data_IF_833974825377
#
_entry.id   IF_833974825377
#
_cell.length_a   1.000
_cell.length_b   1.000
_cell.length_c   1.000
_cell.angle_alpha   90.00
_cell.angle_beta   90.00
_cell.angle_gamma   90.00
#
_symmetry.space_group_name_H-M   'P 1'
#
loop_
_entity.id
_entity.type
_entity.pdbx_description
1 polymer ?
#
# COMPACT_ATOMS: atom_id res chain seq x y z
N UNK A 1 -0.81 5.16 -7.56
CA UNK A 1 -0.38 6.07 -6.98
C UNK A 1 -0.83 6.14 -5.93
N UNK A 2 -2.06 6.31 -5.28
CA UNK A 2 -2.75 5.85 -4.25
C UNK A 2 -3.25 4.76 -3.73
N UNK A 3 -2.78 3.75 -4.13
CA UNK A 3 -2.91 2.24 -3.82
C UNK A 3 -1.17 1.97 -3.10
N UNK A 4 -0.35 2.44 -4.10
CA UNK A 4 0.73 2.11 -3.77
C UNK A 4 1.17 2.91 -2.10
N UNK A 5 1.09 4.27 -2.11
CA UNK A 5 0.91 4.81 -0.60
C UNK A 5 0.03 4.58 0.28
N UNK A 6 -0.88 3.69 0.26
CA UNK A 6 -1.50 2.79 0.81
C UNK A 6 -0.98 1.50 1.15
N UNK A 7 0.08 0.76 0.15
CA UNK A 7 0.52 0.04 0.83
C UNK A 7 1.83 0.53 2.44
N UNK A 8 2.65 0.88 1.34
CA UNK A 8 3.21 1.65 2.14
C UNK A 8 2.96 1.64 3.58
N UNK A 9 1.46 2.50 3.92
CA UNK A 9 0.91 2.95 4.99
C UNK A 9 0.74 1.51 5.78
N UNK A 10 -0.27 0.47 5.25
CA UNK A 10 -0.14 -0.63 5.75
C UNK A 10 1.05 -1.29 6.09
N UNK A 11 1.42 -1.40 5.44
CA UNK A 11 2.69 -2.95 5.59
C UNK A 11 3.88 -2.09 6.58
N UNK A 12 4.07 -0.95 6.01
CA UNK A 12 5.07 0.08 6.92
C UNK A 12 4.95 0.28 8.88
N UNK A 13 3.35 0.33 8.76
CA UNK A 13 2.99 0.33 10.45
C UNK A 13 3.57 -1.35 10.63
N UNK A 14 3.34 -2.67 9.70
CA UNK A 14 3.68 -3.73 10.40
C UNK A 14 5.25 -4.43 10.25
N UNK A 15 6.02 -3.47 9.90
CA UNK A 15 7.46 -3.31 9.76
C UNK A 15 7.76 -2.15 10.99
N UNK A 16 9.10 -2.18 11.62
CA UNK A 16 9.79 -1.62 12.53
C UNK A 16 9.88 -0.15 11.53
N UNK A 17 9.12 0.33 10.82
CA UNK A 17 9.36 1.05 9.95
C UNK A 17 8.40 2.15 9.85
N UNK A 18 7.20 1.97 10.63
CA UNK A 18 6.01 3.11 10.44
C UNK A 18 6.59 4.87 10.31
N UNK A 19 7.51 4.85 11.05
CA UNK A 19 7.55 6.14 11.40
C UNK A 19 8.48 6.94 9.62
N UNK A 20 9.21 5.79 8.94
CA UNK A 20 9.92 5.92 7.76
C UNK A 20 8.92 5.45 6.78
N UNK A 21 7.90 4.95 7.06
CA UNK A 21 6.94 4.39 5.83
C UNK A 21 6.09 5.66 5.77
N UNK A 22 5.49 6.37 6.62
CA UNK A 22 4.86 7.18 6.22
C UNK A 22 5.55 8.42 6.39
N UNK A 23 6.72 8.74 6.33
CA UNK A 23 8.01 10.01 5.72
C UNK A 23 7.84 9.61 4.51
N UNK A 24 8.24 8.29 3.67
CA UNK A 24 8.22 8.17 2.58
C UNK A 24 7.04 8.53 1.72
N UNK A 25 5.68 7.83 2.71
CA UNK A 25 4.87 8.65 1.95
C UNK A 25 4.49 9.72 1.85
N UNK A 26 4.73 10.55 2.59
CA UNK A 26 4.03 12.14 2.43
C UNK A 26 5.48 12.71 1.60
N UNK A 27 6.69 12.25 1.57
CA UNK A 27 7.36 12.87 0.53
C UNK A 27 7.09 12.33 -0.75
N UNK A 28 6.54 11.53 -1.18
CA UNK A 28 6.27 10.99 -2.70
C UNK A 28 4.69 11.94 -3.24
N UNK A 29 3.98 11.91 -2.07
CA UNK A 29 2.56 12.59 -2.14
C UNK A 29 2.71 13.84 -2.72
N UNK A 30 4.08 14.33 -1.65
CA UNK A 30 3.97 16.11 -2.21
C UNK A 30 4.58 16.09 -3.18
N UNK A 31 5.56 15.28 -3.94
CA UNK A 31 6.20 15.34 -5.25
C UNK A 31 5.30 15.07 -6.11
N UNK A 32 4.73 14.10 -5.79
CA UNK A 32 3.70 13.43 -7.11
C UNK A 32 2.72 15.08 -7.05
N UNK A 33 2.01 15.66 -6.39
CA UNK A 33 0.84 16.70 -6.08
C UNK A 33 1.06 17.69 -6.75
N UNK A 34 2.63 18.23 -6.90
CA UNK A 34 3.44 19.34 -7.97
C UNK A 34 3.37 19.30 -9.08
N UNK A 35 2.96 17.57 -9.49
CA UNK A 35 3.06 17.20 -11.43
C UNK A 35 1.77 16.60 -11.35
N UNK A 36 0.43 17.35 -11.35
CA UNK A 36 -0.76 17.11 -11.16
C UNK A 36 -1.77 18.16 -11.21
N UNK A 37 -2.99 17.55 -11.35
CA UNK A 37 -3.93 18.45 -11.44
C UNK A 37 -4.65 18.74 -10.03
N UNK A 38 -5.16 19.79 -9.68
CA UNK A 38 -5.52 20.11 -8.39
C UNK A 38 -6.41 19.24 -7.45
N UNK A 39 -7.14 18.66 -8.47
CA UNK A 39 -7.96 17.48 -7.65
C UNK A 39 -7.14 16.09 -7.40
N UNK A 40 -6.61 15.71 -8.22
CA UNK A 40 -5.55 14.55 -8.08
C UNK A 40 -4.11 14.94 -6.60
N UNK A 41 -3.81 16.16 -6.77
CA UNK A 41 -2.95 16.41 -5.90
C UNK A 41 -3.55 16.61 -4.75
N UNK A 42 -5.03 17.03 -4.30
CA UNK A 42 -5.49 17.44 -2.63
C UNK A 42 -5.72 15.54 -2.53
N UNK A 43 -6.07 14.78 -3.41
CA UNK A 43 -6.69 13.01 -3.29
C UNK A 43 -4.90 12.30 -2.79
N UNK A 44 -3.76 12.76 -3.16
CA UNK A 44 -2.19 12.77 -2.79
C UNK A 44 -2.01 12.77 -1.56
N UNK A 45 -2.34 14.37 -0.93
CA UNK A 45 -2.01 14.86 0.24
C UNK A 45 -2.79 14.28 1.10
N UNK A 46 -4.24 14.10 1.51
CA UNK A 46 -4.97 12.75 2.01
C UNK A 46 -4.33 11.53 2.17
N UNK A 47 -4.05 11.08 0.87
CA UNK A 47 -3.48 9.50 0.80
C UNK A 47 -2.02 9.40 1.77
N UNK A 48 -1.00 10.51 1.47
CA UNK A 48 -0.09 10.53 2.06
C UNK A 48 0.17 11.16 3.68
N UNK A 49 -1.22 11.27 4.31
CA UNK A 49 -1.42 11.38 5.57
C UNK A 49 -1.83 10.30 6.51
N UNK A 50 -2.52 9.35 5.33
CA UNK A 50 -2.85 7.78 5.84
C UNK A 50 -4.85 8.29 6.05
N UNK A 51 -5.39 8.69 5.19
CA UNK A 51 -6.65 9.56 5.12
C UNK A 51 -7.31 8.54 3.68
N UNK A 52 -7.03 7.61 3.96
CA UNK A 52 -8.06 6.85 2.61
C UNK A 52 -9.48 6.67 2.37
N UNK A 53 -9.75 6.62 1.10
CA UNK A 53 -11.30 6.23 1.22
C UNK A 53 -11.58 4.80 1.93
N UNK A 54 -12.73 4.60 2.48
CA UNK A 54 -13.47 3.61 3.34
C UNK A 54 -12.64 2.42 2.58
N UNK A 55 -12.75 2.27 1.63
CA UNK A 55 -13.03 0.75 0.72
C UNK A 55 -11.15 0.55 1.01
N UNK A 56 -10.51 1.26 1.04
CA UNK A 56 -9.06 1.41 1.53
C UNK A 56 -8.71 0.17 2.67
N UNK A 57 -9.20 0.93 3.79
CA UNK A 57 -9.48 0.67 5.05
C UNK A 57 -10.06 -1.01 5.34
N UNK A 58 -11.12 -1.11 4.42
CA UNK A 58 -12.07 -2.29 4.49
C UNK A 58 -10.71 -3.39 4.07
N UNK A 59 -10.13 -3.39 3.28
CA UNK A 59 -9.85 -3.90 2.55
C UNK A 59 -8.07 -4.88 3.65
N UNK A 60 -8.10 -3.10 4.32
CA UNK A 60 -6.76 -3.49 5.41
C UNK A 60 -7.10 -4.64 6.06
N UNK A 61 -8.72 -4.33 7.00
CA UNK A 61 -8.69 -4.82 7.75
C UNK A 61 -9.09 -6.41 7.50
N UNK A 62 -10.18 -6.53 6.19
CA UNK A 62 -9.97 -7.85 5.70
C UNK A 62 -8.72 -8.48 5.50
N UNK A 63 -7.78 -8.09 5.43
CA UNK A 63 -6.51 -8.77 5.46
C UNK A 63 -5.55 -8.98 6.70
N UNK A 64 -6.23 -8.38 8.21
CA UNK A 64 -5.71 -8.85 8.87
C UNK A 64 -6.73 -10.10 9.58
N UNK A 65 -7.70 -9.52 9.61
CA UNK A 65 -8.49 -10.57 9.57
C UNK A 65 -8.81 -12.11 9.08
N UNK A 66 -8.25 -12.17 7.57
CA UNK A 66 -8.00 -13.07 7.05
C UNK A 66 -9.48 -13.31 6.70
N UNK A 67 -10.57 -12.47 6.89
CA UNK A 67 -12.33 -12.51 5.99
C UNK A 67 -12.58 -12.42 4.25
N UNK A 68 -12.35 -13.50 3.66
CA UNK A 68 -12.08 -13.04 2.34
C UNK A 68 -13.58 -12.72 1.86
N UNK A 69 -14.89 -12.58 2.58
CA UNK A 69 -15.76 -11.65 1.89
C UNK A 69 -15.85 -10.23 2.03
N UNK A 70 -15.26 -9.85 3.31
CA UNK A 70 -14.78 -8.18 3.30
C UNK A 70 -13.43 -8.10 1.89
N UNK A 71 -12.91 -8.69 2.18
CA UNK A 71 -11.50 -8.38 1.12
C UNK A 71 -11.65 -8.14 -0.53
N UNK A 72 -12.89 -9.34 -1.19
CA UNK A 72 -13.71 -9.00 -2.25
C UNK A 72 -14.85 -7.73 -2.05
N UNK A 73 -15.75 -7.57 -1.29
CA UNK A 73 -16.07 -6.45 -1.17
C UNK A 73 -15.49 -5.27 -1.09
N UNK A 74 -14.54 -5.11 -0.58
CA UNK A 74 -13.71 -3.59 -0.55
C UNK A 74 -12.93 -3.59 -2.06
N UNK A 75 -12.37 -5.03 -2.55
CA UNK A 75 -11.74 -4.82 -3.39
C UNK A 75 -12.75 -4.27 -4.39
N UNK A 76 -13.42 -4.96 -4.89
CA UNK A 76 -15.20 -4.51 -5.41
C UNK A 76 -15.41 -3.24 -5.77
N UNK A 77 -15.10 -2.69 -4.71
CA UNK A 77 -15.26 -1.16 -4.66
C UNK A 77 -14.45 -0.34 -5.27
N UNK A 78 -13.21 -0.64 -4.64
CA UNK A 78 -12.16 0.09 -5.38
C UNK A 78 -11.88 -0.19 -6.64
N UNK A 79 -12.38 -1.31 -7.74
CA UNK A 79 -12.34 -1.47 -8.81
C UNK A 79 -12.96 -1.09 -9.74
N UNK A 80 -14.76 -0.59 -8.75
CA UNK A 80 -15.44 0.35 -9.23
C UNK A 80 -15.47 1.87 -9.19
N UNK A 81 -14.17 2.27 -8.82
CA UNK A 81 -13.77 3.54 -8.23
C UNK A 81 -13.49 3.97 -9.54
N UNK A 82 -13.70 4.53 -11.13
CA UNK A 82 -13.54 5.11 -12.23
C UNK A 82 -12.67 4.04 -12.81
N UNK A 83 -13.21 3.83 -14.26
CA UNK A 83 -12.75 2.91 -15.22
C UNK A 83 -11.74 2.61 -15.60
N UNK A 84 -10.56 3.56 -15.03
CA UNK A 84 -9.03 3.25 -15.04
C UNK A 84 -8.64 3.62 -13.66
N UNK A 85 -9.07 4.02 -12.87
CA UNK A 85 -8.28 4.82 -11.65
C UNK A 85 -8.48 3.61 -10.54
N UNK A 86 -8.96 2.97 -10.25
CA UNK A 86 -9.07 2.07 -9.66
C UNK A 86 -8.06 1.02 -9.53
N UNK A 87 -8.64 0.62 -11.21
CA UNK A 87 -6.99 -0.98 -11.32
C UNK A 87 -5.63 -0.44 -11.05
N UNK A 88 -5.45 1.08 -11.34
CA UNK A 88 -4.12 1.28 -11.32
C UNK A 88 -3.59 1.51 -10.01
N UNK A 89 -4.66 2.14 -9.27
CA UNK A 89 -4.49 1.72 -7.52
C UNK A 89 -4.14 0.59 -7.16
N UNK A 90 -4.96 -0.52 -7.43
CA UNK A 90 -5.00 -1.63 -6.96
C UNK A 90 -3.39 -2.00 -7.36
N UNK A 91 -2.94 -2.20 -8.61
CA UNK A 91 -1.65 -2.53 -9.29
C UNK A 91 -0.83 -2.13 -8.05
N UNK A 92 -1.02 -0.65 -7.91
CA UNK A 92 0.01 0.33 -6.90
C UNK A 92 -0.03 -0.53 -5.64
N UNK A 93 -1.31 -1.13 -5.04
CA UNK A 93 -0.85 -1.69 -3.70
C UNK A 93 -0.57 -2.94 -3.59
N UNK A 94 -0.46 -3.73 -4.59
CA UNK A 94 0.13 -5.26 -4.90
C UNK A 94 1.50 -5.19 -4.83
N UNK A 95 1.68 -4.36 -5.47
CA UNK A 95 3.40 -3.77 -5.67
C UNK A 95 4.24 -3.62 -4.57
N UNK A 96 3.40 -2.43 -3.65
CA UNK A 96 4.15 -2.20 -2.22
C UNK A 96 4.04 -3.45 -1.45
N UNK A 97 2.97 -4.41 -2.18
CA UNK A 97 3.23 -5.48 -0.71
C UNK A 97 3.91 -6.25 -1.08
N UNK A 98 4.75 -6.22 -2.26
CA UNK A 98 5.57 -7.26 -2.71
C UNK A 98 6.98 -6.59 -1.90
N UNK A 99 7.05 -4.99 -2.43
CA UNK A 99 8.38 -4.73 -1.31
C UNK A 99 8.72 -5.18 -0.09
N UNK A 100 7.74 -5.38 0.53
CA UNK A 100 7.82 -5.99 2.07
C UNK A 100 7.58 -7.89 2.05
N UNK A 101 7.15 -8.26 1.31
CA UNK A 101 7.19 -9.86 0.94
C UNK A 101 8.43 -10.16 0.70
N UNK A 102 9.47 -9.34 0.22
CA UNK A 102 10.53 -9.84 -0.02
C UNK A 102 11.35 -10.71 1.48
N UNK A 103 11.80 -11.78 1.27
CA UNK A 103 12.27 -12.54 1.84
C UNK A 103 14.37 -11.74 2.59
N UNK A 104 14.12 -12.19 3.84
CA UNK A 104 15.18 -11.35 4.44
C UNK A 104 16.25 -12.16 3.28
N UNK A 105 17.20 -11.74 2.84
CA UNK A 105 18.23 -12.47 1.96
C UNK A 105 19.65 -12.70 3.51
N UNK A 106 19.41 -12.61 4.54
CA UNK A 106 20.42 -13.13 5.47
C UNK A 106 19.95 -14.50 5.73
N UNK A 107 18.79 -14.97 5.51
CA UNK A 107 18.32 -16.33 6.18
C UNK A 107 18.99 -17.75 5.52
N UNK A 108 19.86 -17.30 4.55
CA UNK A 108 20.47 -18.26 3.49
C UNK A 108 22.18 -18.42 3.78
N UNK A 109 22.48 -18.51 5.20
CA UNK A 109 23.42 -18.97 5.37
C UNK A 109 23.39 -20.07 6.66
N UNK A 110 23.67 -21.16 6.10
CA UNK A 110 24.70 -22.40 6.82
C UNK A 110 23.89 -23.66 6.30
N UNK A 111 24.13 -24.19 5.62
CA UNK A 111 24.01 -26.02 5.66
C UNK A 111 25.57 -26.53 4.52
N UNK A 112 26.39 -26.23 5.18
CA UNK A 112 27.51 -27.21 4.29
C UNK A 112 27.73 -28.16 5.40
N UNK A 113 27.60 -29.10 4.62
CA UNK A 113 27.81 -31.05 5.47
C UNK A 113 29.08 -30.85 5.54
N UNK A 114 29.80 -30.92 7.21
CA UNK A 114 31.38 -30.88 6.82
C UNK A 114 31.32 -32.50 6.92
N UNK A 115 32.43 -33.15 5.78
CA UNK A 115 32.74 -34.15 6.01
C UNK A 115 34.06 -34.24 6.14
#
# INVERSE_FOLDING_TARGET
MVGWLAGIFFYGERGNLGVRGAAVGQAVAATAAARTTRLSAAWLRHAGMGEFAEPWHQLAAGLETGDPAVMAQATHCILNTGATSGQEAMKGFLYARRLFDTPDPSGQVQNEPKS
#
